data_IF_279985936610
#
_entry.id   IF_279985936610
#
_cell.length_a   1.000
_cell.length_b   1.000
_cell.length_c   1.000
_cell.angle_alpha   90.00
_cell.angle_beta   90.00
_cell.angle_gamma   90.00
#
_symmetry.space_group_name_H-M   'P 1'
#
loop_
_entity.id
_entity.type
_entity.pdbx_description
1 polymer ?
#
# COMPACT_ATOMS: atom_id res chain seq x y z
N UNK A 1 9.48 18.40 -1.62
CA UNK A 1 9.50 18.23 -2.91
C UNK A 1 8.75 19.15 -4.29
N UNK A 2 9.46 19.26 -5.16
CA UNK A 2 8.61 20.45 -6.21
C UNK A 2 8.29 19.44 -7.08
N UNK A 3 6.80 19.34 -7.17
CA UNK A 3 6.38 18.54 -8.64
C UNK A 3 6.11 19.33 -9.60
N UNK A 4 6.40 18.91 -10.60
CA UNK A 4 6.59 19.56 -11.97
C UNK A 4 5.53 18.74 -12.58
N UNK A 5 4.49 19.81 -13.46
CA UNK A 5 3.46 19.21 -14.17
C UNK A 5 3.68 19.84 -15.23
N UNK A 6 4.87 19.90 -15.64
CA UNK A 6 5.19 20.90 -17.11
C UNK A 6 5.35 22.31 -16.79
N UNK A 7 4.52 23.25 -17.01
CA UNK A 7 4.36 24.64 -17.19
C UNK A 7 4.09 25.78 -15.76
N UNK A 8 3.23 24.22 -14.63
CA UNK A 8 2.82 25.12 -13.38
C UNK A 8 3.79 24.16 -12.39
N UNK A 9 4.43 25.35 -11.56
CA UNK A 9 5.06 24.82 -10.02
C UNK A 9 3.96 24.71 -9.09
N UNK A 10 4.18 23.62 -8.57
CA UNK A 10 3.12 24.14 -6.84
C UNK A 10 4.22 23.95 -6.33
N UNK A 11 4.28 24.46 -4.92
CA UNK A 11 4.74 24.25 -3.67
C UNK A 11 3.58 23.88 -2.51
N UNK A 12 4.05 22.17 -1.87
CA UNK A 12 2.86 21.94 -1.01
C UNK A 12 2.45 23.12 0.30
N UNK A 13 3.44 24.08 0.49
CA UNK A 13 2.74 25.40 1.04
C UNK A 13 1.63 26.12 0.38
N UNK A 14 1.86 26.17 -0.70
CA UNK A 14 0.75 27.41 -1.88
C UNK A 14 -0.52 26.37 -1.90
N UNK A 15 -0.31 24.72 -1.73
CA UNK A 15 -1.68 24.30 -1.74
C UNK A 15 -2.52 24.18 -0.11
N UNK A 16 -1.55 24.43 0.64
CA UNK A 16 -2.05 24.44 2.06
C UNK A 16 -2.54 26.21 2.80
N UNK A 17 -2.33 27.04 1.61
CA UNK A 17 -2.52 28.66 1.85
C UNK A 17 -3.77 28.89 1.15
N UNK A 18 -4.05 28.14 0.37
CA UNK A 18 -5.10 28.40 -0.36
C UNK A 18 -6.60 27.98 0.30
N UNK A 19 -7.48 28.54 0.49
CA UNK A 19 -8.79 27.88 0.63
C UNK A 19 -9.31 26.91 -0.37
N UNK A 20 -10.19 25.76 0.20
CA UNK A 20 -10.51 25.31 -0.73
C UNK A 20 -11.78 25.08 -1.45
N UNK A 21 -12.54 26.50 -0.65
CA UNK A 21 -13.24 27.57 -2.16
C UNK A 21 -12.85 27.66 -3.12
N UNK A 22 -11.60 28.02 -3.47
CA UNK A 22 -11.00 28.89 -4.68
C UNK A 22 -10.72 27.53 -5.38
N UNK A 23 -10.71 26.23 -5.44
CA UNK A 23 -10.30 24.91 -6.05
C UNK A 23 -11.47 25.49 -7.64
N UNK A 24 -12.16 26.36 -7.83
CA UNK A 24 -13.34 26.30 -8.78
C UNK A 24 -12.19 26.49 -9.85
N UNK A 25 -12.05 25.99 -11.24
CA UNK A 25 -11.65 26.01 -12.15
C UNK A 25 -9.94 26.69 -12.28
N UNK A 26 -8.98 25.83 -11.97
CA UNK A 26 -7.87 26.25 -12.46
C UNK A 26 -8.05 24.51 -12.94
N UNK A 27 -8.11 24.56 -14.17
CA UNK A 27 -8.70 23.33 -15.55
C UNK A 27 -6.96 22.69 -15.60
N UNK A 28 -7.36 21.76 -15.15
CA UNK A 28 -6.36 20.73 -14.95
C UNK A 28 -5.74 20.70 -16.50
N UNK A 29 -4.22 21.63 -17.02
CA UNK A 29 -4.46 21.83 -18.58
C UNK A 29 -3.86 19.95 -18.38
N UNK A 30 -4.67 19.24 -20.10
CA UNK A 30 -4.63 18.26 -20.03
C UNK A 30 -3.22 18.57 -21.07
N UNK A 31 -1.93 17.19 -20.99
CA UNK A 31 -0.66 17.59 -21.48
C UNK A 31 -0.99 17.16 -22.59
N UNK A 32 -1.53 18.46 -23.88
CA UNK A 32 -1.81 17.79 -24.78
C UNK A 32 -0.44 17.39 -26.18
N UNK A 33 0.31 17.64 -25.55
CA UNK A 33 1.63 17.72 -26.62
C UNK A 33 1.69 15.96 -26.24
N UNK A 34 2.03 15.47 -25.12
CA UNK A 34 2.38 14.33 -25.03
C UNK A 34 1.14 13.34 -25.17
N UNK A 35 0.29 13.31 -25.21
CA UNK A 35 -1.23 12.71 -25.41
C UNK A 35 -1.26 12.10 -27.24
N UNK A 36 -0.26 13.50 -27.99
CA UNK A 36 -0.33 13.11 -29.15
C UNK A 36 0.65 12.70 -29.58
N UNK A 37 1.99 13.07 -28.90
CA UNK A 37 2.78 12.34 -29.06
C UNK A 37 3.25 10.32 -28.83
N UNK A 38 2.20 10.43 -27.70
CA UNK A 38 1.70 9.02 -27.21
C UNK A 38 0.71 7.96 -27.94
N UNK A 39 -0.01 9.32 -28.83
CA UNK A 39 -1.56 8.47 -29.33
C UNK A 39 -2.23 8.08 -28.23
N UNK A 40 -2.73 8.80 -27.37
CA UNK A 40 -3.68 8.76 -26.52
C UNK A 40 -4.79 9.49 -26.15
N UNK A 41 -6.20 8.74 -26.85
CA UNK A 41 -6.99 8.98 -27.11
C UNK A 41 -8.06 8.98 -25.31
N UNK A 42 -9.16 9.36 -25.08
CA UNK A 42 -10.18 8.79 -24.14
C UNK A 42 -10.59 7.53 -24.36
N UNK A 43 -11.29 7.82 -25.65
CA UNK A 43 -11.80 6.16 -25.78
C UNK A 43 -10.32 4.82 -25.58
N UNK A 44 -9.54 5.32 -25.95
CA UNK A 44 -8.61 4.41 -26.19
C UNK A 44 -8.03 3.92 -24.21
N UNK A 45 -7.78 5.11 -23.55
CA UNK A 45 -7.47 4.86 -22.49
C UNK A 45 -9.19 4.54 -21.44
N UNK A 46 -10.16 4.66 -21.90
CA UNK A 46 -11.31 3.80 -21.26
C UNK A 46 -11.49 2.01 -21.80
N UNK A 47 -11.32 2.12 -23.35
CA UNK A 47 -10.98 0.94 -23.79
C UNK A 47 -9.87 -0.22 -22.70
N UNK A 48 -8.87 0.40 -22.37
CA UNK A 48 -7.82 -0.03 -21.59
C UNK A 48 -8.24 -0.28 -20.06
N UNK A 49 -8.95 0.56 -19.94
CA UNK A 49 -9.49 0.30 -18.00
C UNK A 49 -10.69 -0.73 -18.13
N UNK A 50 -11.41 -1.06 -18.89
CA UNK A 50 -12.43 -1.92 -19.52
C UNK A 50 -11.49 -3.55 -19.57
N UNK A 51 -10.68 -3.39 -19.63
CA UNK A 51 -9.87 -4.80 -19.88
C UNK A 51 -9.32 -5.02 -18.68
N UNK A 52 -8.99 -4.31 -17.37
CA UNK A 52 -8.84 -4.45 -16.11
C UNK A 52 -9.42 -5.53 -15.68
N UNK A 53 -10.68 -5.72 -15.93
CA UNK A 53 -11.67 -6.70 -15.09
C UNK A 53 -11.67 -7.87 -15.12
N UNK A 54 -10.72 -8.19 -17.12
CA UNK A 54 -10.31 -9.30 -17.07
C UNK A 54 -9.16 -9.82 -17.06
N UNK A 55 -8.30 -9.03 -15.44
CA UNK A 55 -6.87 -9.40 -15.33
C UNK A 55 -7.41 -10.25 -14.14
N UNK A 56 -6.68 -11.08 -13.83
CA UNK A 56 -6.38 -11.42 -12.48
C UNK A 56 -4.54 -11.55 -11.76
N UNK A 57 -4.41 -10.69 -10.86
CA UNK A 57 -3.41 -10.21 -10.01
C UNK A 57 -3.15 -11.23 -9.03
N UNK A 58 -1.83 -11.29 -8.60
CA UNK A 58 -1.43 -12.19 -7.57
C UNK A 58 -0.65 -11.03 -6.64
N UNK A 59 -0.63 -10.43 -5.80
CA UNK A 59 0.23 -9.65 -4.99
C UNK A 59 0.89 -10.28 -3.81
N UNK A 60 2.07 -9.91 -3.09
CA UNK A 60 2.67 -10.89 -2.21
C UNK A 60 3.81 -9.82 -1.90
N UNK A 61 3.77 -9.35 -0.73
CA UNK A 61 4.16 -8.33 0.42
C UNK A 61 3.69 -8.04 1.46
N UNK A 62 4.29 -7.17 2.32
CA UNK A 62 4.39 -6.48 3.59
C UNK A 62 3.16 -6.18 4.00
N UNK A 63 2.21 -6.37 4.58
CA UNK A 63 0.85 -5.63 4.85
C UNK A 63 1.01 -4.74 6.15
N UNK A 64 0.84 -3.47 6.06
CA UNK A 64 0.96 -2.50 6.88
C UNK A 64 -0.65 -1.96 7.11
N UNK A 65 -0.94 -0.95 8.35
CA UNK A 65 -1.83 -0.36 8.78
C UNK A 65 -1.34 0.97 9.28
N UNK A 66 -1.44 1.64 8.13
CA UNK A 66 -1.46 3.28 9.38
C UNK A 66 -2.24 3.87 9.64
N UNK A 67 -1.96 4.49 10.85
CA UNK A 67 -2.80 4.77 11.95
C UNK A 67 -2.53 5.88 12.34
N UNK A 68 -3.89 7.52 11.47
CA UNK A 68 -3.69 8.69 12.65
C UNK A 68 -4.17 9.22 13.19
N UNK A 69 -3.79 9.13 14.48
CA UNK A 69 -4.03 9.80 15.56
C UNK A 69 -3.70 11.54 15.79
N UNK A 70 -5.28 12.00 16.06
CA UNK A 70 -5.26 13.62 15.77
C UNK A 70 -5.08 13.89 17.63
N UNK A 71 -4.35 14.61 18.16
CA UNK A 71 -4.16 14.95 19.08
C UNK A 71 -4.58 16.24 19.68
N UNK A 72 -4.94 16.56 20.53
CA UNK A 72 -4.27 18.37 21.72
C UNK A 72 -3.07 17.97 22.22
N UNK A 73 -2.41 19.38 21.38
CA UNK A 73 -1.12 19.03 22.49
C UNK A 73 -1.49 20.23 23.31
N UNK A 74 -1.08 19.62 24.66
CA UNK A 74 -1.46 20.46 26.47
C UNK A 74 0.07 20.99 26.64
N UNK A 75 1.00 20.69 25.84
CA UNK A 75 2.56 21.81 26.19
C UNK A 75 3.41 20.88 26.59
N UNK A 76 4.68 21.16 27.60
CA UNK A 76 5.43 20.25 27.99
C UNK A 76 5.43 19.72 29.35
N UNK A 77 5.55 18.10 29.46
CA UNK A 77 5.84 17.67 31.05
C UNK A 77 6.04 18.68 31.80
N UNK A 78 5.80 18.60 33.03
CA UNK A 78 6.43 19.31 34.47
C UNK A 78 7.83 18.42 35.09
N UNK A 79 7.56 16.85 34.61
CA UNK A 79 8.64 16.04 35.59
C UNK A 79 9.65 15.60 34.19
N UNK A 80 9.54 15.76 32.73
CA UNK A 80 10.46 15.61 31.87
C UNK A 80 10.00 16.65 30.86
N UNK A 81 11.44 16.53 29.75
CA UNK A 81 11.76 17.31 28.70
C UNK A 81 10.76 16.87 27.12
N UNK A 82 9.12 16.09 28.06
CA UNK A 82 8.59 15.72 26.79
C UNK A 82 7.49 16.15 26.64
N UNK A 83 6.57 15.88 24.95
CA UNK A 83 5.43 16.66 24.75
C UNK A 83 4.43 15.76 25.31
N UNK A 84 3.38 16.71 26.37
CA UNK A 84 1.81 16.09 26.54
C UNK A 84 0.86 16.20 25.22
N UNK A 85 0.23 15.50 25.41
CA UNK A 85 -0.88 15.14 24.44
C UNK A 85 -1.80 14.07 24.97
N UNK A 86 -3.36 14.65 24.42
CA UNK A 86 -4.54 14.10 24.54
C UNK A 86 -4.94 13.57 23.19
N UNK A 87 -5.36 12.08 22.71
CA UNK A 87 -5.65 11.53 21.95
C UNK A 87 -7.63 12.29 21.39
N UNK A 88 -7.72 12.55 20.40
CA UNK A 88 -9.02 12.91 20.40
C UNK A 88 -9.49 11.98 19.27
N UNK A 89 -9.16 11.47 18.04
CA UNK A 89 -9.49 10.77 17.24
C UNK A 89 -8.45 9.93 16.46
N UNK A 90 -8.92 8.80 15.95
CA UNK A 90 -8.02 8.00 15.53
C UNK A 90 -8.65 7.40 13.92
N UNK A 91 -7.97 7.41 12.73
CA UNK A 91 -8.12 6.66 11.76
C UNK A 91 -7.55 5.83 11.36
N UNK A 92 -7.74 4.36 10.53
CA UNK A 92 -6.69 3.88 10.05
C UNK A 92 -7.11 3.67 8.65
N UNK A 93 -5.76 2.88 8.09
CA UNK A 93 -5.88 3.05 6.45
C UNK A 93 -4.74 1.92 6.13
N UNK A 94 -5.21 0.97 5.15
CA UNK A 94 -4.54 -0.17 4.60
C UNK A 94 -2.98 0.54 3.83
N UNK A 95 -2.00 -0.15 4.17
CA UNK A 95 -0.83 0.88 3.92
C UNK A 95 0.22 -0.61 2.46
N UNK A 96 1.27 -0.53 2.44
CA UNK A 96 2.30 -1.29 2.20
C UNK A 96 1.37 -2.06 0.84
N UNK A 97 1.75 -3.29 0.72
CA UNK A 97 1.38 -4.22 -0.16
C UNK A 97 -0.76 -4.22 -0.54
N UNK A 98 -0.91 -4.23 0.66
CA UNK A 98 -2.96 -3.89 1.24
C UNK A 98 -3.09 -3.12 0.57
N UNK A 99 -2.44 -1.80 0.01
CA UNK A 99 -3.09 -0.54 -0.26
C UNK A 99 -2.93 -1.05 -2.11
N UNK A 100 -1.46 -1.27 -2.39
CA UNK A 100 -1.63 -1.81 -3.82
C UNK A 100 -2.85 -3.07 -4.06
N UNK A 101 -2.93 -3.81 -3.26
CA UNK A 101 -3.58 -4.88 -4.18
C UNK A 101 -5.60 -4.32 -3.63
N UNK A 102 -5.41 -3.08 -3.14
CA UNK A 102 -6.65 -2.58 -2.97
C UNK A 102 -7.11 -1.55 -4.30
N UNK A 103 -5.78 -0.75 -4.83
CA UNK A 103 -6.19 0.00 -5.72
C UNK A 103 -6.04 -0.58 -7.19
N UNK A 104 -5.14 -1.82 -7.37
CA UNK A 104 -5.61 -2.93 -8.34
C UNK A 104 -7.13 -3.41 -8.42
N UNK A 105 -7.59 -4.25 -7.72
CA UNK A 105 -9.12 -3.95 -7.32
C UNK A 105 -10.24 -2.71 -8.12
N UNK A 106 -9.85 -1.99 -7.14
CA UNK A 106 -10.78 -0.81 -7.66
C UNK A 106 -10.60 -0.51 -9.05
N UNK A 107 -9.65 -1.03 -9.56
CA UNK A 107 -9.55 -0.60 -11.19
C UNK A 107 -10.08 -1.59 -12.03
N UNK A 108 -10.72 -2.69 -11.36
CA UNK A 108 -11.46 -4.05 -12.06
C UNK A 108 -10.91 -4.82 -11.98
N UNK A 109 -9.50 -5.05 -11.58
CA UNK A 109 -8.55 -6.30 -11.55
C UNK A 109 -9.46 -7.77 -10.24
N UNK A 110 -9.18 -8.94 -10.53
CA UNK A 110 -9.39 -9.75 -10.08
C UNK A 110 -7.83 -10.28 -8.69
N UNK A 111 -7.55 -9.83 -7.59
CA UNK A 111 -7.01 -9.64 -7.31
C UNK A 111 -6.84 -10.83 -5.68
N UNK A 112 -5.61 -11.54 -5.74
CA UNK A 112 -4.97 -12.28 -4.89
C UNK A 112 -4.15 -11.48 -3.92
N UNK A 113 -4.11 -11.22 -2.73
CA UNK A 113 -3.02 -11.11 -2.05
C UNK A 113 -3.02 -11.58 -1.03
N UNK A 114 -1.49 -12.32 -0.71
CA UNK A 114 -0.74 -12.64 -0.30
C UNK A 114 0.03 -12.34 0.94
N UNK A 115 0.14 -12.24 1.94
CA UNK A 115 0.95 -11.37 2.93
C UNK A 115 1.15 -12.16 4.34
N UNK A 116 1.97 -12.49 5.71
CA UNK A 116 1.91 -12.74 6.90
C UNK A 116 1.56 -11.41 8.01
N UNK A 117 0.59 -12.21 8.82
CA UNK A 117 0.63 -11.14 9.93
C UNK A 117 0.67 -11.95 11.69
N UNK A 118 0.72 -11.17 12.44
CA UNK A 118 0.02 -11.08 13.70
C UNK A 118 -1.07 -12.16 13.95
N UNK A 119 -1.55 -12.49 14.71
CA UNK A 119 -3.11 -12.49 14.91
C UNK A 119 -3.65 -11.75 16.39
N UNK A 120 -4.08 -10.71 15.80
CA UNK A 120 -4.36 -9.70 16.60
C UNK A 120 -5.30 -8.74 16.07
N UNK A 121 -6.57 -7.82 16.72
CA UNK A 121 -7.15 -6.40 15.92
C UNK A 121 -6.89 -5.76 15.47
N UNK A 122 -5.65 -5.76 14.70
CA UNK A 122 -5.20 -5.48 13.70
C UNK A 122 -4.87 -6.37 12.58
N UNK A 123 -5.31 -7.74 12.33
CA UNK A 123 -5.14 -8.70 11.47
C UNK A 123 -6.81 -8.24 10.72
N UNK A 124 -7.33 -8.24 11.96
CA UNK A 124 -9.46 -8.36 11.92
C UNK A 124 -9.36 -6.77 11.03
N UNK A 125 -9.08 -5.93 11.72
CA UNK A 125 -9.47 -4.81 10.19
C UNK A 125 -8.81 -5.00 9.29
N UNK A 126 -7.84 -5.22 9.30
CA UNK A 126 -6.91 -5.61 7.74
C UNK A 126 -7.78 -6.62 6.86
N UNK A 127 -8.59 -7.88 7.32
CA UNK A 127 -9.24 -8.57 6.28
C UNK A 127 -11.19 -8.25 6.30
N UNK A 128 -11.22 -7.18 6.95
CA UNK A 128 -12.42 -6.77 7.20
C UNK A 128 -12.65 -5.49 5.67
N UNK A 129 -11.29 -4.44 6.10
CA UNK A 129 -11.12 -3.53 5.15
C UNK A 129 -10.71 -4.05 3.40
N UNK A 130 -9.79 -5.17 3.55
CA UNK A 130 -9.69 -5.60 2.18
C UNK A 130 -10.77 -6.63 1.55
N UNK A 131 -11.62 -7.14 2.31
CA UNK A 131 -12.62 -7.70 1.58
C UNK A 131 -14.18 -6.68 1.59
N UNK A 132 -13.94 -5.42 2.14
CA UNK A 132 -14.77 -4.19 1.46
C UNK A 132 -14.27 -4.17 0.49
N UNK A 133 -12.73 -4.08 -0.16
CA UNK A 133 -12.13 -3.37 -1.35
C UNK A 133 -11.91 -4.33 -2.23
N UNK A 134 -12.82 -5.33 -2.17
CA UNK A 134 -13.27 -6.60 -2.96
C UNK A 134 -11.80 -7.16 -3.57
N UNK A 135 -11.05 -7.18 -2.35
CA UNK A 135 -9.46 -8.21 -2.23
C UNK A 135 -9.70 -9.33 -1.73
N UNK A 136 -9.52 -10.62 -2.49
CA UNK A 136 -9.10 -11.52 -1.79
C UNK A 136 -7.91 -12.19 -1.06
N UNK A 137 -8.05 -11.76 0.33
CA UNK A 137 -6.43 -11.47 1.42
C UNK A 137 -6.78 -13.27 1.79
N UNK A 138 -5.23 -13.55 1.55
CA UNK A 138 -4.69 -14.69 2.21
C UNK A 138 -3.75 -14.60 3.51
N UNK A 139 -4.10 -13.73 4.52
CA UNK A 139 -2.97 -13.65 5.38
C UNK A 139 -2.54 -14.70 6.31
N UNK A 140 -1.78 -14.99 6.22
CA UNK A 140 -1.10 -16.53 7.24
C UNK A 140 -0.46 -15.90 8.47
N UNK A 141 -0.63 -16.65 9.34
CA UNK A 141 -0.53 -15.96 10.96
C UNK A 141 0.81 -16.14 11.55
N UNK A 142 1.35 -15.35 11.67
CA UNK A 142 2.95 -15.69 12.49
C UNK A 142 2.53 -15.19 14.02
N UNK A 143 2.56 -16.26 14.64
CA UNK A 143 2.38 -15.57 15.98
C UNK A 143 3.66 -15.23 17.10
N UNK A 144 4.82 -15.26 16.21
CA UNK A 144 6.03 -14.50 16.72
C UNK A 144 6.31 -13.18 16.16
N UNK A 145 5.42 -12.51 15.72
CA UNK A 145 5.15 -11.32 15.29
C UNK A 145 3.98 -10.27 15.52
N UNK A 146 3.68 -9.34 15.09
CA UNK A 146 2.66 -8.23 15.29
C UNK A 146 2.17 -8.15 13.97
N UNK A 147 0.88 -7.87 13.92
CA UNK A 147 0.48 -7.09 12.69
C UNK A 147 1.02 -5.70 12.63
N UNK A 148 1.59 -5.47 11.28
CA UNK A 148 2.23 -4.02 10.85
C UNK A 148 2.03 -3.39 11.35
N UNK A 149 1.83 -2.16 12.23
CA UNK A 149 1.02 -1.02 12.74
C UNK A 149 2.04 0.42 12.91
N UNK A 150 1.76 1.38 11.64
CA UNK A 150 2.54 2.52 11.84
C UNK A 150 1.62 3.66 12.49
N UNK A 151 1.57 4.11 13.63
CA UNK A 151 0.73 5.03 14.18
C UNK A 151 1.53 6.44 14.13
N UNK A 152 1.05 7.74 13.40
CA UNK A 152 1.15 8.88 13.61
C UNK A 152 0.83 9.95 14.54
N UNK A 153 0.88 10.16 15.87
CA UNK A 153 0.37 11.20 16.18
C UNK A 153 0.70 12.50 15.95
N UNK A 154 -0.48 13.31 15.58
CA UNK A 154 -0.60 14.75 15.12
C UNK A 154 -1.34 15.72 15.95
N UNK A 155 -0.89 16.64 15.62
CA UNK A 155 -1.37 17.91 16.31
C UNK A 155 -1.64 19.13 15.53
N UNK A 156 -2.16 19.94 14.92
CA UNK A 156 -2.36 20.93 14.18
C UNK A 156 -1.54 20.92 12.91
N UNK A 157 -1.76 19.65 11.96
CA UNK A 157 -1.18 18.61 10.95
C UNK A 157 0.21 18.94 10.88
N UNK A 158 0.76 18.69 12.26
CA UNK A 158 2.22 18.37 12.46
C UNK A 158 2.34 16.73 13.02
N UNK A 159 3.13 16.03 12.34
CA UNK A 159 3.36 15.36 13.25
C UNK A 159 4.22 15.30 14.43
N UNK A 160 3.95 14.40 15.64
CA UNK A 160 4.59 14.90 17.27
C UNK A 160 5.19 14.00 17.21
N UNK A 161 4.81 12.86 17.23
CA UNK A 161 5.77 11.20 17.21
C UNK A 161 5.22 10.09 16.34
N UNK A 162 5.96 8.99 16.16
CA UNK A 162 5.69 8.13 14.88
C UNK A 162 5.88 7.20 15.74
N UNK A 163 5.00 5.79 16.22
CA UNK A 163 5.75 4.57 16.35
C UNK A 163 5.21 3.27 15.79
N UNK A 164 6.32 2.69 15.49
CA UNK A 164 6.07 1.46 14.50
C UNK A 164 5.87 0.09 15.54
N UNK A 165 4.75 -0.79 15.61
CA UNK A 165 4.91 -2.27 15.97
C UNK A 165 5.16 -2.65 14.56
N UNK A 166 6.11 -3.19 14.50
CA UNK A 166 6.77 -3.85 13.77
C UNK A 166 7.57 -4.94 14.09
N UNK A 167 7.95 -5.99 12.78
CA UNK A 167 9.19 -7.26 13.36
C UNK A 167 10.02 -7.28 11.72
N UNK A 168 10.88 -7.31 11.77
CA UNK A 168 11.74 -7.48 10.48
C UNK A 168 12.36 -8.50 10.28
N UNK A 169 12.52 -9.22 10.83
CA UNK A 169 13.10 -10.70 11.11
C UNK A 169 12.38 -11.31 9.28
N UNK A 170 12.88 -12.41 8.63
CA UNK A 170 12.24 -13.23 7.56
C UNK A 170 11.22 -13.94 8.34
N UNK A 171 10.14 -14.50 7.80
CA UNK A 171 9.38 -15.48 7.70
C UNK A 171 9.91 -17.03 8.04
N UNK A 172 9.48 -17.93 8.67
CA UNK A 172 10.13 -18.90 9.00
C UNK A 172 9.86 -19.37 7.56
N UNK A 173 10.47 -20.58 7.17
CA UNK A 173 10.76 -21.52 6.13
C UNK A 173 9.51 -22.08 6.10
N UNK A 174 8.19 -22.77 7.83
CA UNK A 174 7.47 -22.83 7.23
C UNK A 174 6.40 -22.14 6.44
N UNK A 175 6.51 -21.14 7.04
CA UNK A 175 5.43 -20.14 5.94
C UNK A 175 5.66 -20.07 4.68
N UNK A 176 7.43 -19.40 4.66
CA UNK A 176 7.75 -19.47 2.96
C UNK A 176 6.98 -20.36 2.46
N UNK A 177 6.86 -22.18 2.42
CA UNK A 177 5.99 -23.14 2.12
C UNK A 177 4.53 -22.93 2.00
N UNK A 178 4.16 -22.48 3.06
CA UNK A 178 2.66 -22.06 2.97
C UNK A 178 2.19 -20.99 1.66
N UNK A 179 3.18 -20.00 1.66
CA UNK A 179 2.86 -19.16 0.68
C UNK A 179 3.17 -19.79 -0.80
N UNK A 180 4.34 -20.22 -0.77
CA UNK A 180 4.21 -21.03 -2.21
C UNK A 180 3.06 -21.77 -2.65
N UNK A 181 2.76 -22.65 -1.49
CA UNK A 181 1.66 -23.34 -1.94
C UNK A 181 0.22 -22.48 -2.10
N UNK A 182 0.37 -21.64 -2.00
CA UNK A 182 -1.19 -20.56 -2.22
C UNK A 182 -0.91 -20.10 -3.85
N UNK A 183 0.12 -19.70 -3.97
CA UNK A 183 0.42 -19.20 -5.00
C UNK A 183 0.46 -20.34 -6.55
N UNK A 184 1.13 -21.42 -5.98
CA UNK A 184 0.78 -22.45 -6.66
C UNK A 184 -0.49 -22.83 -7.49
N UNK A 185 -1.42 -23.02 -5.90
CA UNK A 185 -2.97 -22.85 -6.55
C UNK A 185 -3.92 -22.12 -7.28
N UNK A 186 -3.28 -20.60 -7.34
CA UNK A 186 -3.64 -19.92 -8.65
C UNK A 186 -2.49 -19.52 -9.79
N UNK A 187 -1.18 -19.84 -9.73
CA UNK A 187 -0.93 -19.07 -10.55
C UNK A 187 -1.10 -19.55 -12.13
N UNK A 188 -1.50 -20.44 -12.59
CA UNK A 188 -2.07 -20.88 -13.69
C UNK A 188 -2.99 -19.99 -14.61
N UNK A 189 -3.93 -19.47 -13.66
CA UNK A 189 -5.26 -18.16 -14.15
C UNK A 189 -4.36 -16.28 -13.51
N UNK A 190 -3.28 -16.71 -13.04
CA UNK A 190 -3.05 -15.46 -12.93
C UNK A 190 -1.78 -14.45 -14.17
N UNK A 191 -2.45 -13.83 -14.52
CA UNK A 191 -1.74 -12.84 -15.58
C UNK A 191 -0.77 -11.69 -14.76
N UNK A 192 -0.59 -11.38 -13.54
CA UNK A 192 0.75 -10.59 -13.29
C UNK A 192 1.01 -10.95 -11.64
N UNK A 193 2.15 -11.01 -11.42
CA UNK A 193 2.39 -11.40 -10.24
C UNK A 193 3.08 -10.25 -9.68
N UNK A 194 2.91 -9.70 -8.69
CA UNK A 194 3.46 -8.32 -8.01
C UNK A 194 4.28 -8.44 -6.59
N UNK A 195 5.42 -7.90 -6.30
CA UNK A 195 5.99 -8.32 -5.18
C UNK A 195 6.29 -6.51 -4.61
N UNK A 196 5.67 -6.10 -3.64
CA UNK A 196 5.81 -4.77 -2.82
C UNK A 196 6.23 -4.91 -1.42
N UNK A 197 7.38 -4.99 -1.31
CA UNK A 197 8.55 -4.92 -0.33
C UNK A 197 8.59 -3.80 0.62
N UNK A 198 8.45 -3.88 1.51
CA UNK A 198 8.95 -3.04 2.27
C UNK A 198 9.81 -3.26 3.52
N UNK A 199 10.46 -4.71 3.10
CA UNK A 199 11.81 -4.62 4.17
C UNK A 199 11.46 -5.33 5.69
N UNK A 200 10.11 -5.83 5.84
CA UNK A 200 9.58 -6.50 7.07
C UNK A 200 9.42 -7.92 7.33
N UNK A 201 10.64 -8.35 6.39
CA UNK A 201 10.47 -9.90 6.50
C UNK A 201 9.61 -10.96 5.84
N UNK A 202 8.24 -10.50 4.60
CA UNK A 202 7.25 -11.26 4.05
C UNK A 202 8.20 -11.51 3.26
N UNK A 203 8.85 -11.27 2.44
CA UNK A 203 9.36 -11.94 1.04
C UNK A 203 11.31 -12.05 1.46
N UNK A 204 11.42 -12.67 2.04
CA UNK A 204 12.95 -12.94 2.09
C UNK A 204 13.14 -13.57 0.81
N UNK A 205 14.67 -13.50 0.20
CA UNK A 205 15.29 -13.59 -0.71
C UNK A 205 15.67 -15.21 -1.34
N UNK A 206 15.21 -16.02 -0.49
CA UNK A 206 14.64 -17.26 -0.64
C UNK A 206 13.49 -17.38 -1.10
N UNK A 207 12.61 -16.92 -0.37
CA UNK A 207 11.09 -17.07 -1.43
C UNK A 207 11.22 -16.79 -2.35
N UNK A 208 11.50 -15.35 -2.87
CA UNK A 208 11.45 -14.47 -4.12
C UNK A 208 12.28 -15.37 -4.57
N UNK A 209 13.10 -16.17 -4.31
CA UNK A 209 13.76 -17.25 -5.33
C UNK A 209 12.96 -18.06 -5.72
N UNK A 210 12.25 -18.82 -5.07
CA UNK A 210 11.22 -19.80 -5.49
C UNK A 210 10.30 -20.07 -6.48
N UNK A 211 9.40 -18.46 -6.03
CA UNK A 211 8.97 -17.80 -6.93
C UNK A 211 9.36 -17.72 -8.03
N UNK A 212 10.36 -16.82 -8.17
CA UNK A 212 10.59 -16.66 -9.51
C UNK A 212 10.90 -18.02 -10.43
N UNK A 213 11.75 -19.21 -9.59
CA UNK A 213 11.57 -20.31 -10.64
C UNK A 213 10.34 -21.07 -11.24
N UNK A 214 9.10 -20.64 -9.95
CA UNK A 214 7.79 -21.32 -10.58
C UNK A 214 7.37 -20.37 -11.27
N UNK A 215 6.99 -18.84 -12.14
CA UNK A 215 6.80 -18.51 -12.65
C UNK A 215 7.40 -18.42 -13.66
N UNK A 216 9.21 -18.59 -13.89
CA UNK A 216 9.78 -18.55 -14.76
C UNK A 216 8.97 -20.14 -16.26
N UNK A 217 7.95 -21.01 -15.70
CA UNK A 217 7.56 -21.51 -16.51
C UNK A 217 5.94 -21.47 -16.93
N UNK A 218 5.46 -20.24 -16.29
CA UNK A 218 4.29 -20.22 -16.75
C UNK A 218 4.54 -18.52 -17.42
N UNK A 219 3.79 -18.19 -18.50
CA UNK A 219 4.16 -16.82 -19.21
C UNK A 219 3.30 -15.78 -18.70
N UNK A 220 3.49 -15.19 -17.54
CA UNK A 220 2.86 -14.46 -16.84
C UNK A 220 4.09 -13.14 -16.46
N UNK A 221 3.77 -12.20 -16.18
CA UNK A 221 4.29 -10.92 -15.50
C UNK A 221 4.94 -10.67 -14.36
N UNK A 222 5.73 -10.14 -14.45
CA UNK A 222 6.19 -9.97 -12.60
C UNK A 222 6.83 -8.71 -12.69
N UNK A 223 6.00 -8.20 -11.67
CA UNK A 223 6.73 -6.46 -11.63
C UNK A 223 7.22 -6.54 -9.75
N UNK A 224 7.82 -5.58 -9.28
CA UNK A 224 8.40 -5.63 -8.20
C UNK A 224 8.71 -3.86 -8.20
N UNK A 225 8.10 -3.55 -5.82
CA UNK A 225 8.58 -2.50 -5.94
C UNK A 225 9.36 -2.72 -4.58
N UNK A 226 10.28 -2.61 -4.56
CA UNK A 226 11.09 -2.90 -3.60
C UNK A 226 11.91 -1.46 -2.33
N UNK A 227 11.44 -1.50 -1.16
CA UNK A 227 12.29 -0.22 -0.23
C UNK A 227 13.70 -1.13 0.20
N UNK A 228 14.21 -2.02 -0.01
CA UNK A 228 15.43 -3.04 0.27
C UNK A 228 15.99 -2.61 -0.60
N UNK A 229 17.56 -1.66 0.08
CA UNK A 229 18.74 -1.22 -0.90
C UNK A 229 19.56 -2.17 -0.83
#
# INVERSE_FOLDING_TARGET
LIFSSGETFFSSADLIKRDFKEIDSHSISLPNAYLKQHNLTKEKLIRRLKKFSELKICIIGDLIIDEYITCHALGMSHEDPSIVVTPMDSQKFIGGAGIVASHAASLGASVDFISVTGEDEIRNYALETLSKNSVNAKLLVDESRPTTLKQRYRSKNKSLLRVSHLYQGAISIAHQNKMLELIKQGINDTNLLVFSDFNYGCLPQSLVNNIMNITKNHKLFVAADSQSS
#
